data_IF_868412513233
#
_entry.id   IF_868412513233
#
_cell.length_a   1.000
_cell.length_b   1.000
_cell.length_c   1.000
_cell.angle_alpha   90.00
_cell.angle_beta   90.00
_cell.angle_gamma   90.00
#
_symmetry.space_group_name_H-M   'P 1'
#
loop_
_entity.id
_entity.type
_entity.pdbx_description
1 polymer ?
#
# COMPACT_ATOMS: atom_id res chain seq x y z
N UNK A 1 4.80 11.80 -7.62
CA UNK A 1 5.84 11.44 -8.53
C UNK A 1 7.09 11.09 -8.35
N UNK A 2 7.79 11.44 -6.91
CA UNK A 2 8.93 11.42 -6.88
C UNK A 2 9.18 9.41 -6.51
N UNK A 3 8.10 8.65 -5.53
CA UNK A 3 8.17 7.59 -5.47
C UNK A 3 8.42 6.62 -6.62
N UNK A 4 7.49 6.89 -7.48
CA UNK A 4 7.25 6.11 -8.99
C UNK A 4 8.37 6.60 -9.57
N UNK A 5 9.16 7.50 -9.47
CA UNK A 5 10.80 7.94 -10.34
C UNK A 5 12.00 6.96 -9.10
N UNK A 6 11.85 6.50 -8.11
CA UNK A 6 12.65 6.07 -7.37
C UNK A 6 12.03 4.58 -7.55
N UNK A 7 11.13 4.29 -7.67
CA UNK A 7 10.82 2.70 -8.34
C UNK A 7 11.76 2.62 -9.96
N UNK A 8 11.15 3.32 -10.88
CA UNK A 8 11.72 3.29 -12.03
C UNK A 8 13.34 3.44 -11.92
N UNK A 9 14.24 4.36 -10.84
CA UNK A 9 15.78 4.08 -11.26
C UNK A 9 15.88 2.65 -10.46
N UNK A 10 15.19 1.98 -8.97
CA UNK A 10 15.16 0.32 -8.54
C UNK A 10 15.05 -0.52 -9.99
N UNK A 11 13.78 -0.48 -10.65
CA UNK A 11 14.09 -0.94 -11.71
C UNK A 11 15.07 -1.58 -12.58
N UNK A 12 15.87 -0.25 -13.08
CA UNK A 12 16.74 0.21 -13.56
C UNK A 12 18.57 -0.54 -13.03
N UNK A 13 18.33 -0.33 -11.60
CA UNK A 13 19.12 -0.95 -10.96
C UNK A 13 19.33 -2.79 -10.76
N UNK A 14 18.10 -3.12 -10.90
CA UNK A 14 18.15 -4.40 -10.75
C UNK A 14 17.99 -4.91 -12.18
N UNK A 15 18.00 -4.19 -13.38
CA UNK A 15 18.26 -4.66 -14.38
C UNK A 15 20.11 -4.73 -14.35
N UNK A 16 20.85 -3.97 -14.09
CA UNK A 16 22.24 -3.68 -14.33
C UNK A 16 23.14 -4.99 -13.45
N UNK A 17 22.22 -5.23 -12.34
CA UNK A 17 22.85 -6.18 -11.42
C UNK A 17 22.35 -7.51 -11.71
N UNK A 18 21.50 -7.55 -12.76
CA UNK A 18 21.29 -8.60 -12.99
C UNK A 18 20.12 -9.77 -12.03
N UNK A 19 19.31 -8.88 -11.11
CA UNK A 19 18.60 -9.23 -9.81
C UNK A 19 17.66 -9.23 -10.52
N UNK A 20 17.28 -10.75 -10.99
CA UNK A 20 15.53 -11.08 -11.40
C UNK A 20 14.47 -11.02 -10.76
N UNK A 21 14.63 -11.59 -9.84
CA UNK A 21 13.37 -11.49 -9.05
C UNK A 21 13.07 -10.06 -8.29
N UNK A 22 14.29 -9.30 -8.18
CA UNK A 22 14.34 -7.87 -7.87
C UNK A 22 13.40 -6.95 -9.37
N UNK A 23 13.81 -7.24 -10.05
CA UNK A 23 13.19 -6.60 -11.65
C UNK A 23 12.24 -7.29 -11.66
N UNK A 24 11.73 -8.53 -11.52
CA UNK A 24 10.52 -8.98 -11.54
C UNK A 24 9.40 -8.47 -11.01
N UNK A 25 9.57 -8.42 -9.91
CA UNK A 25 8.65 -7.65 -8.52
C UNK A 25 8.53 -6.36 -8.86
N UNK A 26 9.70 -5.36 -9.24
CA UNK A 26 9.26 -4.04 -9.30
C UNK A 26 8.24 -3.72 -10.96
N UNK A 27 8.78 -4.88 -11.50
CA UNK A 27 8.15 -4.55 -13.23
C UNK A 27 6.48 -4.67 -13.21
N UNK A 28 5.84 -5.74 -12.36
CA UNK A 28 4.45 -5.96 -12.09
C UNK A 28 3.64 -4.75 -11.18
N UNK A 29 4.38 -4.23 -10.19
CA UNK A 29 4.42 -2.99 -9.50
C UNK A 29 3.89 -1.87 -10.28
N UNK A 30 5.05 -1.51 -11.16
CA UNK A 30 5.04 -0.08 -12.59
C UNK A 30 3.87 -0.74 -13.21
N UNK A 31 3.31 -1.94 -14.03
CA UNK A 31 2.34 -2.13 -14.69
C UNK A 31 0.85 -1.67 -13.72
N UNK A 32 1.12 -2.22 -12.70
CA UNK A 32 -0.32 -1.54 -11.84
C UNK A 32 -0.16 -0.40 -11.62
N UNK A 33 0.96 0.05 -11.28
CA UNK A 33 1.13 1.89 -10.89
C UNK A 33 0.31 2.88 -12.46
N UNK A 34 0.62 2.12 -13.58
CA UNK A 34 0.28 2.42 -14.63
C UNK A 34 -0.96 2.11 -15.55
N UNK A 35 -1.64 1.03 -14.67
CA UNK A 35 -2.98 0.72 -15.22
C UNK A 35 -3.72 1.32 -14.37
N UNK A 36 -3.46 1.81 -13.57
CA UNK A 36 -4.65 2.67 -12.44
C UNK A 36 -4.86 4.14 -12.73
N UNK A 37 -3.24 4.75 -13.18
CA UNK A 37 -3.21 6.11 -14.15
C UNK A 37 -3.88 6.09 -15.15
N UNK A 38 -3.58 4.84 -15.44
CA UNK A 38 -4.66 5.08 -17.21
C UNK A 38 -6.01 4.88 -16.59
N UNK A 39 -6.74 3.96 -15.74
CA UNK A 39 -8.02 4.19 -15.23
C UNK A 39 -8.61 5.26 -14.98
N UNK A 40 -7.55 6.33 -14.00
CA UNK A 40 -7.99 7.88 -13.41
C UNK A 40 -7.85 8.85 -14.37
N UNK A 41 -7.29 8.74 -15.61
CA UNK A 41 -6.68 9.43 -16.85
C UNK A 41 -6.25 10.78 -16.31
N UNK A 42 -5.46 10.43 -15.39
CA UNK A 42 -4.19 11.23 -14.64
C UNK A 42 -2.93 10.45 -13.88
N UNK A 43 -1.44 11.17 -13.91
CA UNK A 43 -0.38 10.35 -13.27
C UNK A 43 -1.11 10.43 -11.64
N UNK A 44 -0.57 9.45 -10.84
CA UNK A 44 -0.82 9.00 -9.74
C UNK A 44 0.19 10.09 -8.57
N UNK A 45 -0.45 10.33 -7.40
CA UNK A 45 0.13 11.19 -6.25
C UNK A 45 1.29 10.13 -5.47
N UNK A 46 2.01 10.59 -4.89
CA UNK A 46 3.58 9.25 -4.31
C UNK A 46 1.94 8.73 -3.11
N UNK A 47 1.05 9.07 -2.86
CA UNK A 47 0.13 8.73 -1.51
C UNK A 47 -0.45 7.02 -2.14
N UNK A 48 -1.30 7.34 -3.88
CA UNK A 48 -1.72 6.66 -4.36
C UNK A 48 -1.04 5.75 -5.23
N UNK A 49 0.21 5.95 -5.58
CA UNK A 49 1.73 4.69 -5.64
C UNK A 49 1.81 3.99 -4.35
N UNK A 50 1.64 4.58 -3.34
CA UNK A 50 2.14 3.62 -1.89
C UNK A 50 0.75 3.24 -1.66
N UNK A 51 -0.56 3.30 -2.43
CA UNK A 51 -1.74 2.22 -2.03
C UNK A 51 -1.66 1.42 -2.94
N UNK A 52 -1.36 1.42 -4.35
CA UNK A 52 -0.92 -0.19 -5.11
C UNK A 52 0.39 -0.78 -4.73
N UNK A 53 1.48 0.00 -4.57
CA UNK A 53 2.26 -1.35 -3.47
C UNK A 53 1.94 -1.85 -2.30
N UNK A 54 1.31 -1.36 -1.78
CA UNK A 54 0.65 -2.11 -0.58
C UNK A 54 -0.44 -3.08 -0.55
N UNK A 55 -1.47 -2.75 -1.78
CA UNK A 55 -2.51 -3.96 -2.34
C UNK A 55 -1.72 -4.93 -3.04
N UNK A 56 -0.70 -4.24 -3.79
CA UNK A 56 0.63 -5.31 -4.09
C UNK A 56 0.96 -6.97 -3.07
N UNK A 57 1.09 -6.11 -2.13
CA UNK A 57 2.31 -6.45 -1.13
C UNK A 57 0.58 -7.81 -0.42
N UNK A 58 -0.21 -6.92 0.26
CA UNK A 58 -1.28 -7.89 0.42
C UNK A 58 -1.65 -8.92 -0.33
N UNK A 59 -1.89 -8.86 -1.80
CA UNK A 59 -2.15 -9.67 -2.48
C UNK A 59 -1.07 -11.12 -2.53
N UNK A 60 -0.37 -10.62 -2.51
CA UNK A 60 1.32 -11.69 -1.81
C UNK A 60 1.10 -12.51 -0.84
N UNK A 61 0.73 -11.73 0.26
CA UNK A 61 0.40 -12.25 1.76
C UNK A 61 -0.45 -13.43 1.73
N UNK A 62 -1.41 -13.17 0.91
CA UNK A 62 -2.87 -14.07 0.77
C UNK A 62 -1.80 -15.11 0.12
N UNK A 63 -1.47 -14.93 -1.12
CA UNK A 63 -0.69 -16.24 -1.77
C UNK A 63 0.04 -16.92 -1.24
N UNK A 64 1.13 -16.56 -0.17
CA UNK A 64 1.75 -16.58 0.75
C UNK A 64 1.07 -17.84 2.14
N UNK A 65 0.44 -17.62 2.16
CA UNK A 65 -0.71 -18.25 2.79
C UNK A 65 -1.43 -19.54 2.16
N UNK A 66 -1.89 -19.18 1.00
CA UNK A 66 -2.38 -20.52 0.44
C UNK A 66 -1.30 -20.88 -0.21
N UNK A 67 0.25 -21.06 -0.36
CA UNK A 67 1.29 -21.90 -0.42
C UNK A 67 1.05 -22.41 0.55
N UNK A 68 1.43 -22.09 1.40
CA UNK A 68 1.68 -22.75 3.27
C UNK A 68 0.79 -23.85 2.89
N UNK A 69 -0.44 -23.27 3.37
CA UNK A 69 -1.37 -24.53 2.99
C UNK A 69 -1.29 -25.80 2.36
N UNK A 70 -0.93 -25.16 1.56
CA UNK A 70 -0.59 -26.33 -0.05
C UNK A 70 0.36 -27.04 0.26
N UNK A 71 1.28 -26.93 0.88
CA UNK A 71 2.35 -27.69 1.62
C UNK A 71 3.76 -27.24 0.27
N UNK A 72 3.69 -26.09 -0.50
CA UNK A 72 4.49 -24.93 -1.38
C UNK A 72 5.47 -24.48 -1.01
N UNK A 73 6.30 -24.71 -0.11
CA UNK A 73 7.13 -23.82 0.55
C UNK A 73 8.09 -23.20 -0.12
N UNK A 74 8.35 -23.41 -1.22
CA UNK A 74 9.06 -22.88 -2.68
C UNK A 74 8.53 -21.64 -3.48
N UNK A 75 7.19 -21.37 -3.45
CA UNK A 75 6.10 -20.90 -3.90
C UNK A 75 5.55 -19.35 -2.99
N UNK A 76 5.73 -20.10 -1.43
CA UNK A 76 6.07 -19.12 -0.37
C UNK A 76 6.90 -18.42 -0.18
N UNK A 77 7.92 -19.09 -0.28
CA UNK A 77 9.36 -18.03 -0.54
C UNK A 77 9.68 -17.14 -1.45
N UNK A 78 9.67 -17.78 -2.44
CA UNK A 78 9.39 -16.78 -3.46
C UNK A 78 8.37 -15.73 -3.62
N UNK A 79 7.01 -15.64 -3.01
CA UNK A 79 6.47 -14.28 -2.58
C UNK A 79 6.76 -13.45 -1.38
N UNK A 80 7.12 -14.50 -0.68
CA UNK A 80 7.92 -13.40 0.48
C UNK A 80 9.19 -12.71 0.31
N UNK A 81 9.83 -13.32 -0.54
CA UNK A 81 10.80 -12.62 -0.91
C UNK A 81 10.42 -11.18 -1.78
N UNK A 82 9.52 -11.26 -2.80
CA UNK A 82 8.86 -10.24 -3.72
C UNK A 82 7.92 -9.03 -2.58
N UNK A 83 7.29 -9.64 -1.49
CA UNK A 83 7.12 -8.98 -0.60
C UNK A 83 8.47 -7.83 0.08
N UNK A 84 9.20 -8.75 0.98
CA UNK A 84 10.44 -8.24 0.74
C UNK A 84 11.03 -6.66 -0.03
N UNK A 85 11.42 -7.50 -1.28
CA UNK A 85 11.92 -6.17 -2.15
C UNK A 85 10.52 -5.05 -2.59
N UNK A 86 9.31 -5.09 -2.06
CA UNK A 86 8.03 -4.06 -2.19
C UNK A 86 7.89 -3.09 -0.87
N UNK A 87 8.23 -3.97 0.03
CA UNK A 87 8.02 -3.15 1.72
C UNK A 87 9.41 -2.13 1.57
N UNK A 88 10.31 -2.32 1.16
CA UNK A 88 11.52 -0.88 0.86
C UNK A 88 11.22 0.37 0.34
N UNK A 89 9.53 0.22 -0.55
CA UNK A 89 9.70 1.69 -1.26
C UNK A 89 8.47 2.13 -0.19
N UNK A 90 7.77 1.30 0.45
CA UNK A 90 6.99 1.94 1.83
C UNK A 90 7.65 2.42 3.08
N UNK A 91 6.83 3.39 3.87
CA UNK A 91 6.68 3.17 4.87
C UNK A 91 6.07 2.60 5.89
N UNK A 92 7.00 2.56 7.42
CA UNK A 92 6.07 1.20 8.00
C UNK A 92 4.56 0.98 8.44
N UNK A 93 4.41 0.41 8.12
CA UNK A 93 3.29 0.10 7.92
C UNK A 93 2.70 0.55 9.32
N UNK A 94 1.48 0.34 9.32
CA UNK A 94 0.64 0.72 10.84
C UNK A 94 -0.12 -0.68 11.21
N UNK A 95 0.40 -0.94 12.70
CA UNK A 95 -0.70 -2.36 13.39
C UNK A 95 -2.38 -1.64 12.94
N UNK A 96 -2.96 -2.65 13.08
CA UNK A 96 -4.23 -2.23 13.57
C UNK A 96 -4.58 -1.66 14.77
N UNK A 97 -4.19 -1.88 15.62
CA UNK A 97 -4.64 -1.13 17.16
C UNK A 97 -4.21 0.46 16.45
N UNK A 98 -2.82 0.34 16.04
CA UNK A 98 -2.44 2.00 15.77
C UNK A 98 -2.80 3.22 14.79
N UNK A 99 -3.94 1.97 13.59
CA UNK A 99 -4.33 2.78 12.92
C UNK A 99 -5.87 3.01 13.11
N UNK A 100 -6.30 2.38 14.47
CA UNK A 100 -7.31 3.17 15.41
C UNK A 100 -7.58 4.02 15.99
N UNK A 101 -5.69 4.62 16.55
CA UNK A 101 -5.39 5.24 17.78
C UNK A 101 -5.88 6.43 16.54
N UNK A 102 -5.19 6.33 15.21
CA UNK A 102 -5.22 7.21 14.87
C UNK A 102 -6.00 8.31 13.93
N UNK A 103 -7.12 7.07 13.45
CA UNK A 103 -8.66 7.32 13.37
C UNK A 103 -9.46 8.58 14.19
N UNK A 104 -9.18 7.26 15.35
CA UNK A 104 -10.09 8.17 16.44
C UNK A 104 -9.51 9.63 17.09
N UNK A 105 -8.40 10.16 17.28
CA UNK A 105 -7.36 11.32 17.06
C UNK A 105 -8.06 12.25 15.94
N UNK A 106 -8.41 11.79 14.83
CA UNK A 106 -8.52 12.74 13.60
C UNK A 106 -10.10 13.30 13.81
N UNK A 107 -11.26 12.05 14.80
CA UNK A 107 -11.87 12.56 14.96
C UNK A 107 -12.47 13.63 15.88
N UNK A 108 -11.16 13.27 16.55
CA UNK A 108 -11.29 14.08 17.93
C UNK A 108 -10.79 15.96 17.44
N UNK A 109 -9.48 15.48 17.01
CA UNK A 109 -8.87 16.56 16.32
C UNK A 109 -10.33 18.22 15.29
N UNK A 110 -10.72 16.90 14.51
CA UNK A 110 -11.58 17.81 13.45
C UNK A 110 -13.17 17.65 14.37
N UNK A 111 -13.58 17.24 15.11
CA UNK A 111 -15.21 17.41 15.87
C UNK A 111 -15.91 17.18 14.89
N UNK A 112 -15.73 15.97 14.70
CA UNK A 112 -16.78 15.18 13.59
C UNK A 112 -17.27 13.99 13.99
N UNK A 113 -18.83 14.57 13.82
CA UNK A 113 -20.00 13.39 14.94
C UNK A 113 -20.71 12.77 14.11
N UNK A 114 -20.77 12.59 12.79
CA UNK A 114 -21.33 11.96 11.23
C UNK A 114 -20.00 11.37 10.30
N UNK A 115 -20.96 10.82 9.38
CA UNK A 115 -20.52 10.37 8.40
C UNK A 115 -20.08 11.28 7.43
N UNK A 116 -21.17 12.41 7.47
CA UNK A 116 -20.94 13.44 6.85
C UNK A 116 -19.90 14.35 6.77
N UNK A 117 -18.76 13.80 7.59
CA UNK A 117 -17.42 14.72 7.92
C UNK A 117 -16.43 13.61 7.63
N UNK A 118 -17.42 12.69 7.28
CA UNK A 118 -15.46 11.93 6.62
C UNK A 118 -14.90 12.47 5.40
N UNK A 119 -15.30 13.13 4.75
CA UNK A 119 -14.52 14.25 3.94
C UNK A 119 -13.04 14.49 4.72
N UNK A 120 -13.88 15.33 6.12
CA UNK A 120 -12.93 16.34 6.62
C UNK A 120 -11.74 15.74 7.54
N UNK A 121 -12.44 14.09 7.88
CA UNK A 121 -11.18 13.33 9.09
C UNK A 121 -10.65 12.77 7.92
N UNK A 122 -10.62 12.48 6.87
CA UNK A 122 -10.08 11.89 5.97
C UNK A 122 -9.12 12.69 5.68
N UNK A 123 -8.98 14.12 5.03
CA UNK A 123 -8.07 15.30 4.98
C UNK A 123 -7.23 15.57 5.75
N UNK A 124 -7.47 15.19 7.26
CA UNK A 124 -6.56 15.41 8.03
C UNK A 124 -5.52 13.74 8.35
N UNK A 125 -6.37 13.14 8.43
CA UNK A 125 -5.65 11.75 8.42
C UNK A 125 -4.41 11.18 7.54
N UNK A 126 -4.97 11.19 6.00
CA UNK A 126 -4.56 11.05 4.62
C UNK A 126 -2.59 11.59 4.91
N UNK A 127 -2.63 12.18 6.05
CA UNK A 127 -0.89 12.40 5.50
C UNK A 127 -0.10 11.65 6.64
N UNK A 128 -0.60 11.33 7.79
CA UNK A 128 -0.26 10.45 8.81
C UNK A 128 -0.20 8.89 8.59
N UNK A 129 -0.94 8.97 7.74
CA UNK A 129 -1.52 6.92 6.87
C UNK A 129 -1.63 6.56 5.38
N UNK A 130 -0.89 7.76 4.71
CA UNK A 130 -0.82 7.43 3.70
C UNK A 130 0.20 6.27 3.20
N UNK A 131 0.60 5.53 2.37
CA UNK A 131 0.91 4.00 2.35
C UNK A 131 1.40 3.68 3.63
N UNK A 132 1.10 3.68 4.70
CA UNK A 132 1.00 3.02 5.55
C UNK A 132 -0.05 1.81 6.55
N UNK A 133 -1.28 2.56 6.03
CA UNK A 133 -2.39 1.81 5.51
C UNK A 133 -3.67 1.40 4.28
N UNK A 134 -3.91 0.38 4.69
CA UNK A 134 -4.99 0.33 3.07
C UNK A 134 -6.30 1.62 3.40
N UNK A 135 -5.64 1.65 2.09
CA UNK A 135 -7.25 2.94 2.07
C UNK A 135 -8.75 2.51 2.02
N UNK A 136 -9.09 1.34 1.83
CA UNK A 136 -10.69 0.88 1.90
C UNK A 136 -10.89 0.01 3.57
N UNK A 137 -9.77 -0.11 4.33
CA UNK A 137 -9.55 -0.60 5.55
C UNK A 137 -9.49 0.69 6.74
N UNK A 138 -9.09 1.98 5.96
CA UNK A 138 -8.91 3.09 6.66
C UNK A 138 -10.38 3.63 6.30
N UNK A 139 -10.85 3.25 5.36
CA UNK A 139 -12.40 4.11 4.42
C UNK A 139 -13.12 3.65 6.21
N UNK A 140 -13.38 2.34 6.37
CA UNK A 140 -14.54 0.91 6.68
C UNK A 140 -14.09 1.34 8.24
N UNK A 141 -12.68 2.01 9.08
CA UNK A 141 -12.73 2.18 10.31
C UNK A 141 -13.42 3.84 10.67
N UNK A 142 -12.82 4.45 9.30
CA UNK A 142 -13.47 6.16 10.01
C UNK A 142 -14.86 5.54 9.99
N UNK A 143 -15.49 4.67 8.61
CA UNK A 143 -17.10 5.13 8.60
C UNK A 143 -17.51 4.43 10.16
N UNK A 144 -17.06 3.55 10.78
CA UNK A 144 -17.58 2.70 12.00
C UNK A 144 -17.44 3.40 13.00
N UNK A 145 -16.24 4.09 12.87
CA UNK A 145 -16.58 4.86 14.58
C UNK A 145 -17.22 6.22 14.20
N UNK A 146 -17.33 6.61 12.89
CA UNK A 146 -18.82 8.15 12.67
C UNK A 146 -20.09 7.34 12.67
N UNK A 147 -20.39 6.22 12.44
CA UNK A 147 -21.64 5.59 12.36
C UNK A 147 -22.47 5.76 14.07
#
# INVERSE_FOLDING_TARGET
MELQHQIEAALKAAMLNRNDTRRDAIRLILAAIKSKAKELRRELTDAEVSQVIAGGIKQRRESVEQYRQGGRADLAGAEQQEIDILQEFLPQPLGPDRLEQLVAQAIAETGAQSVKDLGRVMKQLMPKVAGRADGKELNQIVRRQLA
#
